data_IF_843591975093
#
_entry.id   IF_843591975093
#
_cell.length_a   1.000
_cell.length_b   1.000
_cell.length_c   1.000
_cell.angle_alpha   90.00
_cell.angle_beta   90.00
_cell.angle_gamma   90.00
#
_symmetry.space_group_name_H-M   'P 1'
#
loop_
_entity.id
_entity.type
_entity.pdbx_description
1 polymer ?
#
# COMPACT_ATOMS: atom_id res chain seq x y z
N UNK A 1 -8.50 -10.89 3.27
CA UNK A 1 -7.15 -10.67 3.55
C UNK A 1 -6.54 -9.83 2.34
N UNK A 2 -5.55 -8.79 3.21
CA UNK A 2 -4.80 -7.97 2.60
C UNK A 2 -3.77 -8.31 1.48
N UNK A 3 -3.80 -8.52 0.21
CA UNK A 3 -2.59 -9.30 -0.60
C UNK A 3 -1.27 -8.54 -0.31
N UNK A 4 -1.28 -7.44 -0.42
CA UNK A 4 0.01 -6.50 -0.06
C UNK A 4 0.69 -7.27 1.51
N UNK A 5 0.02 -7.32 2.35
CA UNK A 5 0.82 -7.60 3.93
C UNK A 5 0.84 -9.14 3.77
N UNK A 6 0.15 -9.90 2.77
CA UNK A 6 0.35 -11.44 2.69
C UNK A 6 1.33 -11.08 1.99
N UNK A 7 2.36 -10.40 0.89
CA UNK A 7 3.08 -10.20 0.35
C UNK A 7 4.51 -10.13 0.89
N UNK A 8 4.33 -8.65 1.88
CA UNK A 8 5.49 -8.45 2.79
C UNK A 8 5.83 -9.78 4.27
N UNK A 9 4.73 -10.13 4.39
CA UNK A 9 5.33 -11.48 6.00
C UNK A 9 5.80 -13.18 4.73
N UNK A 10 5.04 -13.38 3.21
CA UNK A 10 5.68 -13.88 2.48
C UNK A 10 7.22 -13.94 2.13
N UNK A 11 7.55 -12.92 1.93
CA UNK A 11 9.02 -12.19 1.81
C UNK A 11 9.53 -12.53 2.70
N UNK A 12 9.20 -11.94 4.05
CA UNK A 12 10.28 -11.95 5.46
C UNK A 12 10.50 -13.38 6.02
N UNK A 13 9.25 -14.35 5.31
CA UNK A 13 9.07 -16.04 5.76
C UNK A 13 11.02 -16.49 5.16
N UNK A 14 11.01 -15.82 3.71
CA UNK A 14 11.96 -16.50 2.86
C UNK A 14 13.05 -16.02 3.18
N UNK A 15 13.55 -14.56 3.66
CA UNK A 15 14.43 -13.57 3.73
C UNK A 15 14.86 -14.63 5.54
N UNK A 16 14.21 -14.33 6.12
CA UNK A 16 14.20 -14.89 8.18
C UNK A 16 15.11 -16.25 7.33
N UNK A 17 14.32 -17.41 6.66
CA UNK A 17 15.18 -18.93 6.58
C UNK A 17 16.85 -18.90 5.61
N UNK A 18 16.71 -17.59 4.95
CA UNK A 18 17.55 -17.04 4.25
C UNK A 18 19.40 -16.54 4.98
N UNK A 19 18.64 -16.07 5.72
CA UNK A 19 19.37 -15.26 7.40
C UNK A 19 19.49 -16.26 8.37
N UNK A 20 18.61 -17.31 8.77
CA UNK A 20 19.03 -18.66 9.07
C UNK A 20 20.35 -19.38 8.97
N UNK A 21 19.98 -19.55 7.61
CA UNK A 21 21.22 -20.44 6.92
C UNK A 21 22.23 -19.40 6.78
N UNK A 22 22.44 -18.41 6.68
CA UNK A 22 23.38 -17.87 6.23
C UNK A 22 24.26 -17.27 7.74
N UNK A 23 23.60 -17.45 8.82
CA UNK A 23 24.37 -17.03 9.88
C UNK A 23 24.19 -18.11 10.85
N UNK A 24 23.38 -19.28 10.72
CA UNK A 24 23.96 -20.56 11.39
C UNK A 24 23.09 -20.17 12.77
N UNK A 25 21.91 -19.33 12.89
CA UNK A 25 21.03 -19.34 13.77
C UNK A 25 19.79 -19.93 13.76
N UNK A 26 18.54 -19.49 14.56
CA UNK A 26 17.52 -19.97 14.33
C UNK A 26 16.76 -18.31 14.80
N UNK A 27 15.47 -18.50 13.51
CA UNK A 27 14.80 -17.54 13.51
C UNK A 27 13.43 -18.33 13.45
N UNK A 28 12.38 -17.95 14.85
CA UNK A 28 11.34 -17.91 15.27
C UNK A 28 10.50 -16.56 15.02
N UNK A 29 9.60 -17.01 13.35
CA UNK A 29 8.63 -15.97 12.58
C UNK A 29 7.35 -16.38 13.21
N UNK A 30 6.86 -15.48 14.63
CA UNK A 30 5.38 -15.31 14.71
C UNK A 30 4.06 -14.47 14.11
N UNK A 31 3.71 -14.57 13.36
CA UNK A 31 2.58 -13.94 12.76
C UNK A 31 0.97 -14.02 13.25
N UNK A 32 0.21 -13.09 13.49
CA UNK A 32 -0.89 -13.00 14.10
C UNK A 32 -1.79 -11.78 13.43
N UNK A 33 -2.88 -11.99 13.19
CA UNK A 33 -3.80 -10.88 12.86
C UNK A 33 -4.79 -10.33 13.60
N UNK A 34 -4.96 -9.02 13.92
CA UNK A 34 -5.75 -8.39 14.88
C UNK A 34 -6.94 -8.28 14.31
N UNK A 35 -7.33 -8.60 12.96
CA UNK A 35 -8.28 -8.41 12.34
C UNK A 35 -9.47 -7.17 12.68
N UNK A 36 -8.52 -5.79 12.46
CA UNK A 36 -9.20 -5.03 12.08
C UNK A 36 -9.25 -3.96 13.90
N UNK A 37 -9.30 -4.97 14.97
CA UNK A 37 -8.95 -4.74 16.14
C UNK A 37 -7.82 -4.20 17.00
N UNK A 38 -7.94 -2.53 17.12
CA UNK A 38 -6.64 -2.75 18.32
C UNK A 38 -6.43 -2.87 19.87
N UNK A 39 -7.53 -3.34 20.03
CA UNK A 39 -7.84 -4.21 21.56
C UNK A 39 -7.01 -5.61 21.32
N UNK A 40 -7.23 -6.39 20.33
CA UNK A 40 -6.96 -7.61 19.91
C UNK A 40 -5.33 -7.33 19.50
N UNK A 41 -4.95 -6.06 18.87
CA UNK A 41 -3.43 -5.91 18.41
C UNK A 41 -2.59 -5.61 19.84
N UNK A 42 -2.99 -5.22 20.55
CA UNK A 42 -2.14 -4.70 21.97
C UNK A 42 -2.08 -5.85 22.81
N UNK A 43 -3.33 -6.84 22.94
CA UNK A 43 -3.01 -8.18 23.68
C UNK A 43 -2.30 -8.95 22.59
N UNK A 44 -1.79 -9.18 21.62
CA UNK A 44 -1.16 -9.68 20.97
C UNK A 44 0.50 -9.44 21.46
N UNK A 45 0.27 -8.44 21.31
CA UNK A 45 1.74 -7.38 21.62
C UNK A 45 1.91 -8.15 23.09
N UNK A 46 1.43 -7.62 24.27
CA UNK A 46 1.09 -8.59 25.34
C UNK A 46 1.68 -9.86 25.51
N UNK A 47 0.87 -10.58 24.20
CA UNK A 47 1.69 -12.23 24.53
C UNK A 47 2.45 -12.04 24.05
N UNK A 48 3.38 -11.86 22.85
CA UNK A 48 4.69 -11.84 22.54
C UNK A 48 5.78 -11.37 23.18
N UNK A 49 5.41 -9.88 24.37
CA UNK A 49 6.03 -9.80 25.14
C UNK A 49 6.65 -10.44 26.26
N UNK A 50 5.12 -11.54 26.96
CA UNK A 50 5.20 -12.61 28.23
C UNK A 50 6.15 -13.88 27.70
N UNK A 51 5.46 -14.09 25.69
CA UNK A 51 6.56 -15.13 25.67
C UNK A 51 8.27 -15.11 25.46
N UNK A 52 8.43 -13.27 25.74
CA UNK A 52 10.24 -13.46 25.72
C UNK A 52 10.66 -12.75 24.23
N UNK A 53 10.01 -12.94 23.18
CA UNK A 53 10.37 -12.23 21.73
C UNK A 53 11.53 -11.67 21.97
N UNK A 54 12.45 -11.71 20.80
CA UNK A 54 13.44 -10.58 20.85
C UNK A 54 13.13 -9.01 19.83
N UNK A 55 12.18 -9.32 19.09
CA UNK A 55 11.86 -7.70 18.25
C UNK A 55 10.19 -8.21 18.34
N UNK A 56 9.75 -7.20 18.05
CA UNK A 56 8.31 -7.32 17.90
C UNK A 56 8.38 -6.11 16.52
N UNK A 57 7.48 -6.80 15.35
CA UNK A 57 7.48 -6.12 14.22
C UNK A 57 5.79 -5.76 14.33
N UNK A 58 5.25 -4.80 13.44
CA UNK A 58 3.42 -4.42 13.88
C UNK A 58 3.26 -3.23 12.77
N UNK A 59 2.27 -3.76 12.19
CA UNK A 59 1.34 -2.90 11.26
C UNK A 59 0.07 -2.54 11.91
N UNK A 60 0.19 -1.36 12.25
CA UNK A 60 -1.32 -0.62 13.33
C UNK A 60 -2.41 -1.03 12.57
N UNK A 61 -3.17 -1.50 13.59
CA UNK A 61 -4.45 -0.86 13.59
C UNK A 61 -4.83 0.43 13.21
N UNK A 62 -4.61 1.04 14.40
CA UNK A 62 -4.91 2.61 14.22
C UNK A 62 -3.71 3.43 14.55
N UNK A 63 -2.77 4.51 13.86
CA UNK A 63 -1.74 5.00 13.83
C UNK A 63 -1.63 5.53 15.12
N UNK A 64 -2.53 6.03 15.55
CA UNK A 64 -2.61 7.30 16.90
C UNK A 64 -2.15 6.43 18.04
N UNK A 65 -2.22 4.98 17.92
CA UNK A 65 -2.21 3.89 19.36
C UNK A 65 -1.02 3.60 19.21
N UNK A 66 0.03 3.94 18.72
CA UNK A 66 1.56 3.17 18.73
C UNK A 66 2.07 3.72 19.83
N UNK A 67 2.07 4.65 20.55
CA UNK A 67 2.23 5.23 21.95
C UNK A 67 1.94 4.21 23.31
N UNK A 68 1.34 3.71 22.64
CA UNK A 68 0.64 2.18 24.43
C UNK A 68 1.71 1.22 23.56
N UNK A 69 2.10 0.93 22.30
CA UNK A 69 3.00 -0.25 21.86
C UNK A 69 4.49 -0.02 22.64
N UNK A 70 4.64 1.33 22.28
CA UNK A 70 6.26 1.96 22.40
C UNK A 70 6.26 1.28 24.26
N UNK A 71 5.30 2.02 24.45
CA UNK A 71 5.65 2.23 26.19
C UNK A 71 5.53 0.54 26.33
N UNK A 72 5.16 0.11 26.34
CA UNK A 72 4.89 -1.77 26.17
C UNK A 72 6.27 -1.95 25.83
N UNK A 73 6.71 -2.22 25.16
CA UNK A 73 8.01 -3.04 24.01
C UNK A 73 9.64 -1.82 25.30
N UNK A 74 9.09 -0.69 25.54
CA UNK A 74 10.52 0.02 26.02
C UNK A 74 10.39 -0.74 27.37
N UNK A 75 9.05 -0.92 28.08
CA UNK A 75 9.35 -1.14 29.89
C UNK A 75 9.75 -2.80 29.82
N UNK A 76 9.49 -3.73 28.60
CA UNK A 76 9.98 -5.47 28.50
C UNK A 76 11.83 -5.01 28.11
N UNK A 77 12.32 -3.67 27.44
CA UNK A 77 13.18 -3.73 26.95
C UNK A 77 13.25 -4.55 25.40
N UNK A 78 12.37 -4.49 24.22
CA UNK A 78 12.60 -5.27 23.54
C UNK A 78 12.04 -3.98 22.28
N UNK A 79 12.87 -4.19 21.26
CA UNK A 79 12.33 -3.41 20.30
C UNK A 79 11.08 -3.64 19.41
N UNK A 80 10.67 -2.35 19.17
CA UNK A 80 9.32 -2.55 17.79
C UNK A 80 9.90 -2.02 16.05
N UNK A 81 9.81 -2.63 15.72
CA UNK A 81 9.82 -2.20 14.35
C UNK A 81 8.16 -1.78 13.68
N UNK A 82 7.68 -0.96 13.26
CA UNK A 82 6.46 -0.48 12.33
C UNK A 82 6.40 -0.58 11.35
N UNK A 83 5.84 -1.20 10.41
CA UNK A 83 6.14 -0.99 8.80
C UNK A 83 4.69 -0.92 8.24
N UNK A 84 4.44 -0.64 7.04
CA UNK A 84 3.37 -0.19 5.68
C UNK A 84 2.77 1.21 6.94
N UNK A 85 1.53 0.90 7.72
CA UNK A 85 1.02 2.39 8.19
C UNK A 85 2.31 2.96 9.77
N UNK A 86 2.15 4.31 8.64
CA UNK A 86 3.12 5.35 9.40
C UNK A 86 2.61 5.48 10.97
N UNK A 87 2.88 5.00 11.87
CA UNK A 87 2.72 5.98 13.19
C UNK A 87 2.42 7.66 13.53
N UNK A 88 2.10 7.64 14.50
CA UNK A 88 2.07 9.56 14.13
C UNK A 88 4.05 9.61 14.73
N UNK A 89 4.64 10.58 14.40
CA UNK A 89 5.90 11.16 15.12
C UNK A 89 6.17 10.65 16.18
N UNK A 90 5.48 11.59 16.66
CA UNK A 90 5.15 11.65 18.55
C UNK A 90 5.67 10.60 19.00
N UNK A 91 5.12 9.59 18.30
CA UNK A 91 5.42 8.07 19.18
C UNK A 91 5.86 7.91 18.77
N UNK A 92 6.84 7.73 17.95
CA UNK A 92 8.38 7.28 17.61
C UNK A 92 9.24 7.76 18.31
N UNK A 93 9.20 8.79 18.35
CA UNK A 93 10.09 9.93 19.29
C UNK A 93 10.08 9.47 20.43
N UNK A 94 9.15 8.78 21.21
CA UNK A 94 9.28 8.13 22.47
C UNK A 94 10.51 7.16 22.76
N UNK A 95 11.08 6.27 22.43
CA UNK A 95 11.89 5.38 22.63
C UNK A 95 12.94 5.19 21.37
N UNK A 96 14.19 5.39 21.75
CA UNK A 96 15.28 4.95 20.59
C UNK A 96 15.65 3.96 19.42
N UNK A 97 14.63 2.83 20.27
CA UNK A 97 14.09 1.42 19.62
C UNK A 97 13.20 1.29 18.99
N UNK A 98 12.06 2.55 18.99
CA UNK A 98 11.15 2.16 18.28
C UNK A 98 11.72 2.77 16.31
N UNK A 99 11.19 1.85 15.56
CA UNK A 99 11.62 2.07 14.21
C UNK A 99 10.53 2.19 13.30
N UNK A 100 10.64 2.62 12.01
CA UNK A 100 9.73 2.47 11.20
C UNK A 100 9.94 2.16 9.68
N UNK A 101 9.10 1.20 8.96
CA UNK A 101 9.66 0.79 7.69
C UNK A 101 8.62 1.49 6.74
N UNK A 102 8.86 1.66 5.85
CA UNK A 102 7.68 2.25 4.53
C UNK A 102 7.70 3.45 3.66
N UNK A 103 6.96 3.90 3.04
CA UNK A 103 6.87 4.61 1.95
C UNK A 103 5.80 6.00 1.78
N UNK A 104 6.23 6.71 1.77
CA UNK A 104 5.20 8.41 1.69
C UNK A 104 4.26 8.30 0.96
N UNK A 105 2.90 7.98 2.16
CA UNK A 105 1.90 7.74 0.74
C UNK A 105 1.14 8.97 -0.26
N UNK A 106 1.88 10.00 -0.05
CA UNK A 106 1.67 11.17 -0.76
C UNK A 106 2.16 11.32 -2.24
N UNK A 107 3.64 10.67 -2.52
CA UNK A 107 4.28 10.10 -3.42
C UNK A 107 3.57 9.19 -4.26
N UNK A 108 2.66 7.99 -3.73
CA UNK A 108 2.05 6.90 -4.33
C UNK A 108 0.69 7.82 -5.22
N UNK A 109 -0.02 8.76 -4.04
CA UNK A 109 -1.23 9.47 -4.80
C UNK A 109 -0.79 10.46 -6.00
N UNK A 110 0.43 11.07 -6.10
CA UNK A 110 1.28 11.80 -7.10
C UNK A 110 1.79 11.03 -8.04
N UNK A 111 2.58 9.44 -7.77
CA UNK A 111 2.66 9.20 -9.10
C UNK A 111 1.07 8.29 -10.13
N UNK A 112 0.46 7.99 -8.68
CA UNK A 112 -0.78 7.09 -9.53
C UNK A 112 -1.58 8.21 -10.49
N UNK A 113 -1.59 9.84 -10.11
CA UNK A 113 -1.98 10.75 -10.51
C UNK A 113 -1.13 11.36 -12.12
N UNK A 114 0.17 11.34 -11.97
CA UNK A 114 1.11 11.09 -12.63
C UNK A 114 1.21 9.97 -14.18
N UNK A 115 0.71 8.84 -13.78
CA UNK A 115 0.49 7.53 -15.48
C UNK A 115 -0.96 8.04 -16.05
N UNK A 116 -1.63 8.92 -14.78
CA UNK A 116 -2.56 9.27 -16.16
C UNK A 116 -2.80 10.46 -16.60
N UNK A 117 -1.89 11.11 -16.13
CA UNK A 117 -1.23 12.68 -16.77
C UNK A 117 -0.46 11.93 -18.11
N UNK A 118 0.40 11.42 -17.88
CA UNK A 118 1.41 10.90 -18.97
C UNK A 118 -0.12 10.47 -20.36
N UNK A 119 -0.39 9.44 -19.86
CA UNK A 119 -1.78 8.71 -20.65
C UNK A 119 -2.85 10.36 -21.34
N UNK A 120 -2.91 11.31 -20.89
CA UNK A 120 -3.85 12.15 -21.04
C UNK A 120 -2.98 13.02 -22.04
N UNK A 121 -2.12 13.76 -22.03
CA UNK A 121 -0.77 14.16 -22.72
C UNK A 121 -0.23 13.43 -23.86
N UNK A 122 -0.16 12.14 -23.76
CA UNK A 122 -0.16 11.39 -24.97
C UNK A 122 -1.26 11.24 -26.01
N UNK A 123 -2.98 10.71 -25.67
CA UNK A 123 -3.37 11.31 -26.01
C UNK A 123 -5.15 11.22 -25.25
N UNK A 124 -5.29 12.49 -24.86
CA UNK A 124 -6.17 13.02 -24.48
C UNK A 124 -7.96 12.37 -24.80
N UNK A 125 -8.17 11.91 -26.04
CA UNK A 125 -9.05 11.28 -26.26
C UNK A 125 -9.21 9.78 -26.26
N UNK A 126 -8.57 9.13 -25.87
CA UNK A 126 -8.37 8.15 -25.54
C UNK A 126 -9.13 7.83 -24.05
N UNK A 127 -8.96 8.82 -23.16
CA UNK A 127 -9.53 9.11 -22.06
C UNK A 127 -10.59 9.48 -22.01
N UNK A 128 -10.94 11.15 -22.54
CA UNK A 128 -12.26 11.95 -22.71
C UNK A 128 -13.17 10.97 -23.96
N UNK A 129 -13.55 10.08 -23.33
CA UNK A 129 -14.34 9.35 -24.60
C UNK A 129 -15.69 10.34 -24.97
N UNK A 130 -16.18 11.21 -24.24
CA UNK A 130 -17.50 11.82 -24.75
C UNK A 130 -16.96 13.06 -25.55
N UNK A 131 -15.42 13.50 -25.46
CA UNK A 131 -15.28 14.88 -26.26
C UNK A 131 -15.31 15.72 -25.65
N UNK A 132 -15.84 16.26 -24.27
CA UNK A 132 -16.18 17.56 -23.44
C UNK A 132 -15.15 17.59 -23.10
N UNK A 133 -13.75 17.57 -22.65
CA UNK A 133 -12.56 18.20 -22.40
C UNK A 133 -12.64 18.32 -20.95
N UNK A 134 -13.28 17.14 -19.90
CA UNK A 134 -13.56 16.96 -18.48
C UNK A 134 -13.29 15.70 -18.47
N UNK A 135 -12.63 15.33 -17.93
CA UNK A 135 -12.05 13.88 -17.06
C UNK A 135 -12.76 13.19 -15.94
N UNK A 136 -14.35 12.36 -16.46
CA UNK A 136 -14.79 12.05 -15.39
C UNK A 136 -14.24 11.04 -14.66
N UNK A 137 -14.21 10.72 -13.28
CA UNK A 137 -14.21 9.62 -12.48
C UNK A 137 -14.73 9.33 -11.35
N UNK A 138 -14.32 8.02 -10.85
CA UNK A 138 -14.92 7.68 -9.76
C UNK A 138 -13.77 7.17 -8.84
N UNK A 139 -13.69 7.53 -7.42
CA UNK A 139 -12.84 7.34 -6.36
C UNK A 139 -13.18 5.39 -5.49
N UNK A 140 -12.36 4.64 -5.86
CA UNK A 140 -12.35 3.51 -4.64
C UNK A 140 -11.44 4.11 -3.59
N UNK A 141 -11.82 4.23 -2.43
CA UNK A 141 -11.04 4.25 -1.30
C UNK A 141 -10.72 3.03 0.23
N UNK A 142 -9.44 3.48 0.27
CA UNK A 142 -9.50 2.18 1.21
C UNK A 142 -10.15 2.78 2.52
N UNK A 143 -9.26 1.97 3.69
CA UNK A 143 -10.13 2.32 5.28
C UNK A 143 -10.62 4.12 5.63
N UNK A 144 -11.81 4.15 6.18
CA UNK A 144 -11.53 5.77 6.84
C UNK A 144 -11.17 5.86 7.20
N UNK A 145 -10.23 7.21 7.48
CA UNK A 145 -9.08 7.68 8.08
C UNK A 145 -7.72 6.81 8.45
N UNK A 146 -7.77 5.92 7.36
CA UNK A 146 -6.31 5.98 7.19
C UNK A 146 -5.50 6.71 6.07
N UNK A 147 -4.47 6.90 6.84
CA UNK A 147 -3.50 8.58 6.20
C UNK A 147 -2.83 7.95 4.73
N UNK A 148 -3.06 6.65 4.23
CA UNK A 148 -2.41 6.54 3.10
C UNK A 148 -3.41 6.55 2.05
N UNK A 149 -4.79 6.27 2.51
CA UNK A 149 -6.28 6.28 1.69
C UNK A 149 -6.43 7.31 1.36
N UNK A 150 -6.23 8.76 2.34
CA UNK A 150 -6.67 10.10 2.27
C UNK A 150 -5.52 10.82 1.46
N UNK A 151 -4.48 10.16 1.54
CA UNK A 151 -2.67 10.99 0.46
C UNK A 151 -3.42 10.48 -0.84
N UNK A 152 -3.30 9.18 -0.61
CA UNK A 152 -3.58 8.41 -1.83
C UNK A 152 -4.83 9.35 -2.89
N UNK A 153 -5.83 9.46 -2.59
CA UNK A 153 -7.11 9.68 -2.77
C UNK A 153 -7.07 11.71 -3.00
N UNK A 154 -6.34 12.00 -2.21
CA UNK A 154 -6.13 13.71 -2.71
C UNK A 154 -5.02 14.03 -3.35
N UNK A 155 -3.79 13.29 -3.39
CA UNK A 155 -2.60 13.33 -4.54
C UNK A 155 -2.69 12.81 -5.68
N UNK A 156 -3.58 12.36 -5.82
CA UNK A 156 -3.82 11.43 -7.19
C UNK A 156 -4.82 12.54 -8.31
N UNK A 157 -5.96 12.88 -8.02
CA UNK A 157 -6.58 14.52 -8.49
C UNK A 157 -5.91 15.49 -8.63
N UNK A 158 -4.92 15.73 -7.13
CA UNK A 158 -4.33 16.85 -7.42
C UNK A 158 -3.09 17.07 -8.41
N UNK A 159 -2.47 16.06 -8.36
CA UNK A 159 -1.49 16.03 -9.78
C UNK A 159 -2.32 16.41 -10.89
N UNK A 160 -3.30 15.94 -11.58
CA UNK A 160 -3.94 15.78 -12.60
C UNK A 160 -4.86 17.64 -12.63
N UNK A 161 -5.03 18.14 -11.47
CA UNK A 161 -5.60 19.73 -11.50
C UNK A 161 -4.63 20.09 -12.03
N UNK A 162 -3.34 20.28 -10.83
CA UNK A 162 -2.00 20.99 -11.00
C UNK A 162 -1.87 21.42 -12.16
N UNK A 163 -1.90 19.97 -13.27
CA UNK A 163 -1.10 19.91 -14.47
C UNK A 163 -2.56 20.29 -15.40
N UNK A 164 -3.40 20.85 -15.26
CA UNK A 164 -4.68 21.90 -15.75
C UNK A 164 -5.51 21.28 -16.87
N UNK A 165 -5.44 19.59 -16.07
CA UNK A 165 -7.31 18.91 -16.77
C UNK A 165 -7.71 19.15 -15.65
N UNK A 166 -9.00 19.31 -16.76
CA UNK A 166 -10.44 19.24 -15.50
C UNK A 166 -10.94 17.89 -15.55
N UNK A 167 -11.27 18.33 -14.15
CA UNK A 167 -11.88 16.67 -13.85
C UNK A 167 -12.72 16.98 -13.07
N UNK A 168 -13.65 15.65 -13.49
CA UNK A 168 -15.20 15.84 -12.53
C UNK A 168 -15.10 14.70 -11.62
N UNK A 169 -15.42 14.41 -10.49
CA UNK A 169 -15.81 13.30 -9.49
C UNK A 169 -17.11 13.38 -9.80
N UNK A 170 -17.34 11.81 -10.20
CA UNK A 170 -19.23 11.43 -10.35
C UNK A 170 -19.20 11.04 -9.12
N UNK A 171 -18.45 10.11 -8.14
CA UNK A 171 -18.73 9.43 -7.06
C UNK A 171 -17.28 9.25 -6.59
N UNK A 172 -17.83 8.60 -5.30
CA UNK A 172 -16.37 7.91 -4.16
C UNK A 172 -17.16 7.07 -3.21
N UNK A 173 -16.10 5.90 -2.38
CA UNK A 173 -16.79 5.15 -2.23
C UNK A 173 -15.52 4.27 -1.48
N UNK A 174 -15.86 4.11 -0.14
CA UNK A 174 -14.86 3.30 0.82
C UNK A 174 -15.04 2.02 0.70
N UNK A 175 -14.16 1.33 0.40
CA UNK A 175 -14.16 -0.19 -0.10
C UNK A 175 -13.46 -0.81 0.81
N UNK A 176 -12.69 -0.22 1.78
CA UNK A 176 -11.99 -0.62 2.75
C UNK A 176 -11.11 -1.92 2.45
N UNK A 177 -10.10 -1.75 1.18
CA UNK A 177 -9.01 -2.34 0.65
C UNK A 177 -9.30 -3.61 -0.05
N UNK A 178 -10.71 -4.41 -0.12
CA UNK A 178 -11.38 -4.84 -0.42
C UNK A 178 -11.95 -5.24 -1.87
N UNK A 179 -11.18 -6.28 -2.60
CA UNK A 179 -11.68 -6.32 -3.83
C UNK A 179 -13.06 -6.71 -4.36
N UNK A 180 -13.78 -7.47 -3.43
CA UNK A 180 -15.18 -7.97 -3.45
C UNK A 180 -16.18 -6.19 -3.17
N UNK A 181 -16.12 -5.24 -2.38
CA UNK A 181 -16.67 -4.54 -2.10
C UNK A 181 -16.60 -3.69 -3.23
N UNK A 182 -14.99 -3.17 -3.76
CA UNK A 182 -15.17 -2.70 -5.22
C UNK A 182 -16.14 -2.93 -6.45
N UNK A 183 -15.68 -4.60 -6.43
CA UNK A 183 -16.68 -5.17 -7.29
C UNK A 183 -18.23 -4.65 -7.33
N UNK A 184 -18.94 -4.42 -6.35
CA UNK A 184 -20.06 -4.37 -5.78
C UNK A 184 -20.16 -3.00 -5.80
N UNK A 185 -19.75 -1.89 -5.42
CA UNK A 185 -19.66 -0.33 -5.67
C UNK A 185 -19.54 -0.38 -7.23
N UNK A 186 -18.37 -0.46 -8.47
CA UNK A 186 -18.43 -0.59 -9.12
C UNK A 186 -19.66 -0.60 -10.47
N UNK A 187 -20.09 -1.86 -10.14
CA UNK A 187 -21.79 -2.41 -10.57
C UNK A 187 -22.74 -1.37 -10.71
N UNK A 188 -22.76 -0.64 -9.33
CA UNK A 188 -23.75 0.22 -9.33
C UNK A 188 -23.60 1.62 -9.80
N UNK A 189 -21.91 1.56 -10.04
CA UNK A 189 -21.54 2.99 -10.73
C UNK A 189 -21.74 2.91 -12.31
N UNK A 190 -21.74 1.59 -13.15
CA UNK A 190 -21.86 1.12 -14.27
C UNK A 190 -23.40 1.31 -14.54
N UNK A 191 -24.29 1.00 -13.86
CA UNK A 191 -25.65 1.06 -13.72
C UNK A 191 -26.35 2.64 -13.49
N UNK A 192 -25.62 3.37 -13.17
CA UNK A 192 -25.78 4.57 -12.41
C UNK A 192 -24.94 5.24 -13.35
N UNK A 193 -23.74 5.52 -13.83
CA UNK A 193 -23.14 6.63 -14.84
C UNK A 193 -22.96 6.03 -16.21
N UNK A 194 -22.94 4.87 -16.48
CA UNK A 194 -22.75 3.76 -17.82
C UNK A 194 -21.03 4.63 -17.91
N UNK A 195 -21.10 4.79 -19.68
CA UNK A 195 -20.00 5.18 -19.96
C UNK A 195 -19.96 6.46 -20.02
N UNK A 196 -19.97 7.73 -19.05
CA UNK A 196 -19.49 8.60 -18.18
C UNK A 196 -18.59 8.49 -17.14
N UNK A 197 -18.74 6.95 -17.18
CA UNK A 197 -16.92 6.72 -16.24
C UNK A 197 -15.72 6.76 -16.88
N UNK A 198 -14.80 7.39 -16.98
CA UNK A 198 -14.02 7.51 -17.94
C UNK A 198 -12.34 7.03 -17.32
N UNK A 199 -12.42 7.21 -15.89
CA UNK A 199 -11.72 7.17 -14.65
C UNK A 199 -11.84 6.61 -13.79
N UNK A 200 -11.11 5.13 -12.99
CA UNK A 200 -11.35 4.88 -11.74
C UNK A 200 -9.82 4.80 -10.85
N UNK A 201 -9.63 5.43 -10.30
CA UNK A 201 -8.86 5.50 -9.12
C UNK A 201 -9.13 4.77 -8.02
N UNK A 202 -8.00 3.75 -7.93
CA UNK A 202 -8.22 3.17 -6.73
C UNK A 202 -7.02 2.79 -5.95
N UNK A 203 -7.45 3.32 -4.49
CA UNK A 203 -6.37 3.53 -3.78
C UNK A 203 -5.06 2.44 -3.61
N UNK A 204 -5.79 1.07 -3.61
CA UNK A 204 -4.36 0.09 -4.17
C UNK A 204 -5.13 -0.94 -5.50
N UNK A 205 -4.37 -2.30 -5.47
CA UNK A 205 -4.42 -2.97 -6.65
C UNK A 205 -6.26 -3.61 -6.32
N UNK A 206 -6.70 -4.67 -5.10
CA UNK A 206 -7.58 -5.37 -4.59
C UNK A 206 -8.63 -4.68 -5.22
N UNK A 207 -8.44 -2.98 -5.28
CA UNK A 207 -9.91 -2.23 -5.63
C UNK A 207 -9.85 -1.88 -7.17
N UNK A 208 -8.50 -1.55 -7.37
CA UNK A 208 -9.06 -1.98 -8.77
C UNK A 208 -9.30 -3.15 -9.66
N UNK A 209 -8.85 -3.90 -9.25
CA UNK A 209 -8.99 -5.44 -9.63
C UNK A 209 -10.92 -5.44 -10.02
N UNK A 210 -11.03 -5.23 -8.00
CA UNK A 210 -12.31 -5.45 -8.29
C UNK A 210 -13.50 -4.58 -9.34
N UNK A 211 -12.76 -3.31 -9.68
CA UNK A 211 -13.35 -2.36 -10.75
C UNK A 211 -13.64 -3.22 -12.23
N UNK A 212 -12.17 -3.94 -12.66
CA UNK A 212 -12.08 -4.49 -13.58
C UNK A 212 -13.12 -5.64 -13.51
N UNK A 213 -12.99 -7.00 -12.69
CA UNK A 213 -14.21 -7.69 -12.16
C UNK A 213 -15.57 -7.34 -12.66
N UNK A 214 -16.35 -6.09 -12.27
CA UNK A 214 -17.47 -5.66 -12.64
C UNK A 214 -17.73 -5.20 -14.16
N UNK A 215 -16.57 -4.87 -14.23
CA UNK A 215 -16.12 -4.25 -15.90
C UNK A 215 -16.87 -5.51 -16.82
N UNK A 216 -16.10 -6.63 -16.69
CA UNK A 216 -16.18 -7.47 -17.07
C UNK A 216 -16.98 -8.80 -17.24
N UNK A 217 -17.95 -8.59 -16.24
CA UNK A 217 -19.29 -9.10 -15.69
C UNK A 217 -20.24 -8.63 -16.53
N UNK A 218 -19.98 -6.87 -16.60
CA UNK A 218 -21.19 -6.45 -17.52
C UNK A 218 -20.90 -6.68 -19.38
N UNK A 219 -19.70 -7.49 -19.30
CA UNK A 219 -19.24 -7.71 -20.53
C UNK A 219 -18.86 -6.72 -21.71
N UNK A 220 -17.80 -5.56 -20.66
CA UNK A 220 -17.35 -4.87 -21.19
C UNK A 220 -16.04 -5.33 -22.08
N UNK A 221 -15.62 -4.90 -23.38
CA UNK A 221 -14.22 -4.75 -23.77
C UNK A 221 -13.45 -3.65 -23.19
N UNK A 222 -11.37 -4.46 -23.39
CA UNK A 222 -11.20 -3.48 -22.81
C UNK A 222 -11.08 -1.87 -23.48
N UNK A 223 -11.50 -1.93 -24.61
CA UNK A 223 -11.67 -0.69 -24.93
C UNK A 223 -13.00 0.34 -24.93
N UNK A 224 -13.65 -0.53 -24.40
CA UNK A 224 -15.22 0.33 -23.41
C UNK A 224 -14.91 0.57 -22.24
N UNK A 225 -14.14 -0.37 -21.27
CA UNK A 225 -13.37 -0.06 -19.91
C UNK A 225 -13.16 1.47 -19.76
N UNK A 226 -13.35 2.05 -18.95
CA UNK A 226 -12.13 2.82 -18.07
C UNK A 226 -11.42 2.83 -17.82
N UNK A 227 -10.30 4.17 -17.78
CA UNK A 227 -8.68 3.82 -17.69
C UNK A 227 -8.83 4.17 -15.91
N UNK A 228 -8.31 2.55 -15.66
CA UNK A 228 -8.37 1.95 -14.45
C UNK A 228 -6.81 2.18 -13.62
N UNK A 229 -6.53 2.58 -12.60
CA UNK A 229 -5.07 2.95 -11.87
C UNK A 229 -5.24 2.20 -10.46
N UNK A 230 -4.22 1.37 -9.48
CA UNK A 230 -4.21 0.87 -9.05
C UNK A 230 -2.74 1.17 -7.88
N UNK A 231 -2.65 0.86 -6.76
CA UNK A 231 -1.88 0.92 -6.16
C UNK A 231 -0.85 -0.45 -5.37
N UNK A 232 0.04 -0.87 -5.62
CA UNK A 232 1.13 -1.72 -4.81
C UNK A 232 2.11 -2.75 -5.88
N UNK A 233 1.32 -2.44 -7.17
CA UNK A 233 2.18 -3.85 -8.18
C UNK A 233 1.74 -5.33 -7.82
N UNK A 234 0.68 -5.88 -7.25
CA UNK A 234 0.71 -6.74 -6.52
C UNK A 234 1.14 -7.90 -7.61
N UNK A 235 1.17 -9.11 -7.47
CA UNK A 235 0.90 -10.51 -8.71
C UNK A 235 0.05 -10.22 -9.77
N UNK A 236 -1.64 -10.11 -9.31
CA UNK A 236 -2.24 -10.17 -9.38
C UNK A 236 -2.99 -9.10 -10.54
N UNK A 237 -2.31 -7.46 -10.21
CA UNK A 237 -2.28 -6.60 -10.80
C UNK A 237 -1.41 -6.08 -12.06
N UNK A 238 -0.03 -7.02 -12.05
CA UNK A 238 1.05 -7.41 -12.66
C UNK A 238 -0.03 -7.84 -14.04
N UNK A 239 -0.47 -9.14 -13.45
CA UNK A 239 -1.39 -10.07 -14.94
C UNK A 239 -2.45 -8.45 -15.40
N UNK A 240 -3.06 -8.29 -14.17
CA UNK A 240 -3.75 -7.56 -15.51
C UNK A 240 -3.42 -6.57 -16.51
N UNK A 241 -2.26 -5.68 -15.89
CA UNK A 241 -1.28 -4.99 -16.80
C UNK A 241 -0.98 -5.80 -18.32
N UNK A 242 -1.03 -6.88 -17.99
CA UNK A 242 0.11 -7.70 -18.64
C UNK A 242 -1.54 -8.03 -19.89
N UNK A 243 -2.55 -8.25 -19.50
CA UNK A 243 -3.85 -8.37 -20.08
C UNK A 243 -4.38 -7.55 -20.49
N UNK A 244 -4.31 -6.01 -20.62
CA UNK A 244 -4.51 -4.69 -20.39
C UNK A 244 -5.91 -4.42 -20.15
N UNK A 245 -6.28 -4.88 -19.32
CA UNK A 245 -7.45 -4.52 -18.05
C UNK A 245 -7.24 -3.46 -16.97
N UNK A 246 -5.79 -3.45 -16.64
CA UNK A 246 -5.39 -2.48 -16.02
C UNK A 246 -4.80 -1.52 -16.75
N UNK A 247 -4.49 -0.31 -16.30
CA UNK A 247 -3.55 0.68 -16.98
C UNK A 247 -2.29 1.08 -16.50
N UNK A 248 -2.34 0.82 -15.39
CA UNK A 248 -1.05 1.46 -14.36
C UNK A 248 -1.65 0.92 -12.62
N UNK A 249 -0.22 0.83 -12.47
CA UNK A 249 -0.34 1.24 -10.85
C UNK A 249 1.35 1.35 -10.19
N UNK A 250 1.44 1.72 -9.08
CA UNK A 250 2.03 2.22 -8.37
C UNK A 250 2.84 1.25 -7.59
N UNK A 251 4.41 0.56 -7.96
CA UNK A 251 4.86 -0.14 -6.80
C UNK A 251 4.69 0.32 -5.16
N UNK A 252 4.30 -0.39 -4.35
CA UNK A 252 5.24 -0.10 -3.05
C UNK A 252 5.88 -1.60 -2.86
N UNK A 253 7.09 -1.30 -2.52
CA UNK A 253 8.02 -2.38 -2.12
C UNK A 253 7.41 -3.19 -1.29
N UNK A 254 6.72 -4.20 -0.98
CA UNK A 254 6.97 -5.61 -0.52
C UNK A 254 7.92 -5.87 0.02
N UNK A 255 8.88 -6.36 -0.89
CA UNK A 255 10.20 -7.30 -0.72
C UNK A 255 11.31 -6.06 0.35
N UNK A 256 10.99 -4.74 -0.34
CA UNK A 256 12.30 -4.04 0.55
C UNK A 256 11.75 -3.65 1.96
N UNK A 257 10.50 -3.81 2.05
CA UNK A 257 9.92 -3.72 3.65
C UNK A 257 10.04 -4.85 4.36
N UNK A 258 9.79 -6.16 3.59
CA UNK A 258 10.68 -7.29 4.61
C UNK A 258 12.32 -7.13 4.70
N UNK A 259 12.63 -7.06 3.77
CA UNK A 259 14.20 -6.31 3.97
C UNK A 259 14.66 -5.78 4.87
N UNK A 260 13.91 -5.18 5.02
CA UNK A 260 14.02 -3.42 5.87
C UNK A 260 13.77 -4.00 7.42
N UNK A 261 13.01 -4.64 7.44
CA UNK A 261 12.45 -5.29 8.40
C UNK A 261 13.46 -5.70 9.12
N UNK A 262 14.17 -6.92 8.62
CA UNK A 262 14.69 -7.95 8.90
C UNK A 262 16.34 -7.29 8.93
N UNK A 263 16.79 -6.06 8.08
CA UNK A 263 17.69 -5.50 8.47
C UNK A 263 17.69 -4.56 9.87
N UNK A 264 16.98 -4.12 10.38
CA UNK A 264 16.41 -3.35 10.99
C UNK A 264 16.40 -4.56 12.81
N UNK A 265 15.83 -5.61 12.68
CA UNK A 265 15.70 -6.88 13.74
C UNK A 265 17.14 -7.08 13.84
N UNK A 266 17.86 -7.61 12.59
CA UNK A 266 19.31 -8.09 13.18
C UNK A 266 20.32 -6.73 13.42
N UNK A 267 19.87 -5.51 13.27
CA UNK A 267 20.97 -4.71 13.57
C UNK A 267 20.51 -4.01 15.11
N UNK A 268 19.51 -4.46 15.51
CA UNK A 268 18.95 -4.03 17.12
C UNK A 268 19.30 -5.21 17.69
N UNK A 269 19.27 -6.50 17.49
CA UNK A 269 19.91 -7.66 18.23
C UNK A 269 21.17 -7.63 18.20
N UNK A 270 21.70 -7.05 17.65
CA UNK A 270 23.20 -7.17 17.48
C UNK A 270 23.63 -5.79 17.94
N UNK A 271 23.17 -5.24 18.50
CA UNK A 271 23.72 -4.15 19.40
C UNK A 271 23.92 -3.11 18.26
N UNK A 272 23.91 -2.88 17.31
CA UNK A 272 24.45 -1.99 16.26
C UNK A 272 23.81 -1.24 16.08
N UNK A 273 23.87 0.37 15.70
CA UNK A 273 23.77 1.72 15.63
C UNK A 273 22.66 1.66 14.32
N UNK A 274 21.38 1.51 14.16
CA UNK A 274 20.39 0.97 13.07
C UNK A 274 20.76 2.83 12.09
N UNK A 275 20.83 3.61 12.66
CA UNK A 275 21.06 4.76 11.90
C UNK A 275 21.79 4.25 10.52
N UNK A 276 23.27 3.79 11.34
CA UNK A 276 24.23 3.98 10.68
C UNK A 276 24.40 2.31 9.43
N UNK A 277 23.74 1.70 9.95
CA UNK A 277 24.41 0.09 9.14
C UNK A 277 22.76 -0.15 8.42
N UNK A 278 21.69 0.60 8.84
CA UNK A 278 20.14 0.55 7.91
C UNK A 278 20.19 2.18 7.22
N UNK A 279 20.73 3.33 7.57
CA UNK A 279 20.31 4.12 7.14
C UNK A 279 19.29 4.96 7.60
N UNK A 280 18.80 4.51 8.24
CA UNK A 280 17.30 5.73 9.57
C UNK A 280 17.96 7.02 9.17
N UNK A 281 16.52 7.50 8.67
CA UNK A 281 16.42 9.19 8.49
C UNK A 281 15.85 9.34 9.84
N UNK A 282 15.88 11.24 10.62
CA UNK A 282 15.58 11.55 11.85
C UNK A 282 15.71 9.94 12.96
N UNK A 283 16.12 8.87 13.14
CA UNK A 283 16.62 7.87 13.69
C UNK A 283 15.58 7.04 13.95
N UNK A 284 15.06 7.25 13.57
CA UNK A 284 13.59 6.62 13.41
C UNK A 284 13.12 5.84 12.18
N UNK A 285 13.57 5.93 10.64
CA UNK A 285 12.51 6.29 9.74
C UNK A 285 13.33 5.50 8.74
N UNK A 286 12.80 4.13 8.29
CA UNK A 286 13.47 3.96 6.84
C UNK A 286 12.58 4.05 5.83
N UNK A 287 12.74 4.85 4.76
CA UNK A 287 11.96 5.28 3.94
C UNK A 287 12.31 4.64 2.65
N UNK A 288 11.02 3.43 1.99
CA UNK A 288 11.48 3.48 0.38
C UNK A 288 10.72 3.72 -0.72
N UNK A 289 11.31 3.99 -1.62
CA UNK A 289 10.48 4.40 -2.86
C UNK A 289 9.41 3.56 -4.01
N UNK A 290 8.40 4.49 -3.75
CA UNK A 290 7.31 4.32 -4.69
C UNK A 290 8.05 4.16 -6.50
N UNK A 291 7.36 3.48 -7.12
CA UNK A 291 7.54 3.45 -9.00
C UNK A 291 6.73 3.13 -9.26
N UNK A 292 6.26 3.49 -10.76
CA UNK A 292 5.44 3.30 -11.38
C UNK A 292 5.25 2.42 -12.23
N UNK A 293 4.06 1.60 -12.45
CA UNK A 293 4.45 0.26 -13.40
C UNK A 293 3.00 0.37 -14.40
N UNK A 294 4.00 0.12 -15.84
CA UNK A 294 3.16 0.75 -17.00
C UNK A 294 3.06 -0.84 -17.48
N UNK A 295 2.18 -1.27 -18.96
CA UNK A 295 2.45 -2.22 -19.57
C UNK A 295 3.78 -2.01 -20.49
N UNK A 296 4.25 -0.88 -20.00
CA UNK A 296 5.46 -0.19 -20.50
C UNK A 296 7.15 -0.57 -20.39
N UNK A 297 7.01 -0.53 -19.18
CA UNK A 297 7.89 -0.75 -17.98
C UNK A 297 7.50 -2.08 -17.24
N UNK A 298 6.74 -3.09 -17.46
CA UNK A 298 6.61 -4.36 -17.05
C UNK A 298 7.49 -5.23 -16.05
N UNK A 299 8.43 -5.72 -14.97
CA UNK A 299 8.93 -6.20 -14.46
C UNK A 299 9.07 -7.70 -15.47
N UNK A 300 10.45 -7.88 -15.87
CA UNK A 300 10.48 -9.28 -16.39
C UNK A 300 9.77 -9.89 -15.62
N UNK A 301 8.98 -11.22 -16.10
CA UNK A 301 8.11 -12.38 -14.76
C UNK A 301 9.21 -13.47 -14.33
N UNK A 302 10.61 -13.29 -13.73
CA UNK A 302 11.60 -13.35 -13.40
C UNK A 302 12.42 -13.13 -12.44
N UNK A 303 12.12 -11.12 -12.22
CA UNK A 303 12.91 -10.38 -10.98
C UNK A 303 12.19 -10.01 -10.00
#
# INVERSE_FOLDING_TARGET
EDTFLSTVVQNLEQLARAEEQARGIKINLNVTDARGSQSAQNEQVDTFLQQGCDVICVNLVDRTAAAVIVDKAQAAGVPVIFFNREPVEEDLERWEKACYVGTPAEEAGRLQGGIVLDAWKKDPAALDKNGDGILQYVMLEGEPGHQDALLRTEYSVKTLMTAGVTTEKLDNYNADWQRGLATVRMQQWLEEFGERIELVFANNDDMALGAIDACLEAGMTQEEMPFIVGVDATPPALKALEEGTLQGTVRNDAAGQAQGILNLTCALLDGQDPVKTVGLEDGHYLWLTYTTVTRENLPDAGT
#
